data_IF_671813489672
#
_entry.id   IF_671813489672
#
_cell.length_a   1.000
_cell.length_b   1.000
_cell.length_c   1.000
_cell.angle_alpha   90.00
_cell.angle_beta   90.00
_cell.angle_gamma   90.00
#
_symmetry.space_group_name_H-M   'P 1'
#
loop_
_entity.id
_entity.type
_entity.pdbx_description
1 polymer ?
#
# COMPACT_ATOMS: atom_id res chain seq x y z
N UNK A 1 11.03 -1.25 6.21
CA UNK A 1 10.33 -1.64 5.33
C UNK A 1 9.89 -3.09 5.69
N UNK A 2 10.92 -3.94 5.19
CA UNK A 2 10.89 -5.14 5.04
C UNK A 2 10.17 -5.94 6.72
N UNK A 3 10.62 -5.46 7.79
CA UNK A 3 9.64 -5.76 8.68
C UNK A 3 8.03 -5.79 8.96
N UNK A 4 7.99 -4.53 8.39
CA UNK A 4 6.43 -4.13 8.11
C UNK A 4 5.83 -5.09 7.10
N UNK A 5 6.36 -5.41 6.56
CA UNK A 5 6.12 -6.30 5.34
C UNK A 5 5.42 -7.75 5.85
N UNK A 6 6.76 -8.33 6.45
CA UNK A 6 6.71 -9.57 7.25
C UNK A 6 6.09 -9.49 8.41
N UNK A 7 5.25 -8.51 8.76
CA UNK A 7 4.53 -8.31 10.11
C UNK A 7 2.79 -8.70 9.22
N UNK A 8 2.89 -7.06 8.52
CA UNK A 8 1.72 -7.59 7.42
C UNK A 8 1.09 -8.96 6.56
N UNK A 9 2.08 -9.93 6.50
CA UNK A 9 2.46 -11.30 5.67
C UNK A 9 1.89 -12.27 6.86
N UNK A 10 2.04 -11.96 7.92
CA UNK A 10 1.57 -12.81 9.18
C UNK A 10 0.34 -12.81 9.59
N UNK A 11 -0.53 -11.11 9.32
CA UNK A 11 -1.39 -10.91 9.85
C UNK A 11 -2.68 -11.42 9.17
N UNK A 12 -3.08 -12.81 9.64
CA UNK A 12 -3.56 -13.79 9.17
C UNK A 12 -5.54 -13.65 8.13
N UNK A 13 -6.06 -12.22 8.46
CA UNK A 13 -7.40 -11.95 7.98
C UNK A 13 -7.21 -10.99 6.82
N UNK A 14 -5.70 -10.46 6.76
CA UNK A 14 -4.95 -9.22 5.60
C UNK A 14 -4.57 -10.85 4.47
N UNK A 15 -3.97 -11.28 5.11
CA UNK A 15 -3.25 -12.82 4.11
C UNK A 15 -3.70 -13.63 3.38
N UNK A 16 -5.49 -13.84 4.21
CA UNK A 16 -6.76 -14.53 3.62
C UNK A 16 -7.00 -13.84 2.68
N UNK A 17 -7.41 -12.50 2.86
CA UNK A 17 -8.11 -11.62 1.55
C UNK A 17 -7.15 -11.51 -0.06
N UNK A 18 -5.57 -11.47 0.42
CA UNK A 18 -4.56 -11.45 -0.77
C UNK A 18 -4.83 -12.94 -0.94
N UNK A 19 -5.21 -13.63 -0.44
CA UNK A 19 -4.54 -15.33 -1.27
C UNK A 19 -6.09 -15.51 -1.90
N UNK A 20 -7.18 -15.15 -1.11
CA UNK A 20 -8.55 -15.61 -2.30
C UNK A 20 -9.20 -14.01 -3.17
N UNK A 21 -8.10 -13.88 -3.43
CA UNK A 21 -8.46 -12.52 -4.43
C UNK A 21 -9.65 -12.01 -4.08
N UNK A 22 -10.03 -11.81 -3.03
CA UNK A 22 -11.39 -10.94 -2.46
C UNK A 22 -10.97 -9.36 -3.12
N UNK A 23 -10.40 -9.29 -3.30
CA UNK A 23 -9.24 -7.81 -3.40
C UNK A 23 -9.47 -7.22 -4.83
N UNK A 24 -9.99 -8.26 -5.62
CA UNK A 24 -10.34 -7.49 -7.02
C UNK A 24 -11.43 -6.93 -7.61
N UNK A 25 -12.48 -8.01 -6.66
CA UNK A 25 -13.91 -7.42 -6.52
C UNK A 25 -14.21 -6.19 -5.94
N UNK A 26 -12.80 -5.53 -5.21
CA UNK A 26 -13.36 -4.29 -4.13
C UNK A 26 -12.41 -2.85 -4.83
N UNK A 27 -11.57 -3.50 -6.37
CA UNK A 27 -10.90 -2.65 -6.55
C UNK A 27 -11.53 -1.25 -7.06
N UNK A 28 -11.10 0.20 -6.58
CA UNK A 28 -11.70 1.42 -6.57
C UNK A 28 -10.87 1.66 -8.20
N UNK A 29 -11.75 1.35 -9.23
CA UNK A 29 -11.03 2.10 -10.73
C UNK A 29 -11.77 2.99 -11.14
N UNK A 30 -12.77 3.88 -10.13
CA UNK A 30 -12.92 4.81 -10.20
C UNK A 30 -12.84 6.11 -9.91
N UNK A 31 -12.30 6.28 -8.66
CA UNK A 31 -11.48 7.58 -7.61
C UNK A 31 -10.20 7.25 -6.71
N UNK A 32 -9.82 5.89 -7.59
CA UNK A 32 -7.95 5.38 -7.06
C UNK A 32 -7.89 5.96 -7.88
N UNK A 33 -6.83 7.02 -7.64
CA UNK A 33 -5.58 7.43 -8.81
C UNK A 33 -4.55 6.44 -9.23
N UNK A 34 -4.62 5.01 -8.56
CA UNK A 34 -3.89 4.20 -8.87
C UNK A 34 -4.58 2.91 -9.69
N UNK A 35 -5.61 2.56 -9.67
CA UNK A 35 -6.79 1.95 -10.09
C UNK A 35 -6.44 -0.01 -9.88
N UNK A 36 -5.74 0.42 -8.68
CA UNK A 36 -5.39 -1.00 -7.71
C UNK A 36 -4.53 -1.55 -7.94
N UNK A 37 -3.62 -0.77 -8.66
CA UNK A 37 -1.94 -1.15 -8.79
C UNK A 37 -0.81 -1.21 -7.20
N UNK A 38 -1.09 -0.83 -6.53
CA UNK A 38 -0.29 -1.24 -5.27
C UNK A 38 -1.00 -2.40 -4.30
N UNK A 39 -2.22 -2.64 -4.40
CA UNK A 39 -2.87 -3.65 -3.76
C UNK A 39 -2.39 -4.89 -4.37
N UNK A 40 -2.62 -4.92 -5.92
CA UNK A 40 -1.99 -6.26 -6.58
C UNK A 40 -0.60 -6.62 -6.05
N UNK A 41 0.02 -5.41 -6.81
CA UNK A 41 1.66 -6.02 -6.64
C UNK A 41 1.78 -6.20 -4.52
N UNK A 42 1.06 -5.53 -4.11
CA UNK A 42 1.56 -6.03 -2.21
C UNK A 42 0.69 -7.42 -2.43
N UNK A 43 -0.69 -7.84 -2.61
CA UNK A 43 -1.26 -9.68 -2.73
C UNK A 43 -0.34 -10.42 -3.27
N UNK A 44 0.72 -9.97 -4.50
CA UNK A 44 1.53 -10.51 -5.29
C UNK A 44 2.45 -10.94 -4.49
N UNK A 45 3.16 -10.11 -3.60
CA UNK A 45 4.19 -10.09 -2.55
C UNK A 45 3.81 -11.08 -1.22
N UNK A 46 2.61 -11.17 -0.97
CA UNK A 46 2.25 -11.90 0.39
C UNK A 46 2.02 -13.28 -0.26
N UNK A 47 1.59 -13.60 -1.27
CA UNK A 47 1.39 -14.74 -2.17
C UNK A 47 2.48 -15.27 -2.04
N UNK A 48 3.80 -14.92 -2.79
CA UNK A 48 4.93 -15.37 -2.77
C UNK A 48 5.91 -15.66 -1.30
N UNK A 49 6.06 -14.78 -0.88
CA UNK A 49 6.04 -14.80 0.66
C UNK A 49 5.63 -16.58 1.34
N UNK A 50 4.16 -16.65 1.17
CA UNK A 50 3.28 -17.41 2.03
C UNK A 50 3.19 -18.98 1.13
N UNK A 51 3.17 -18.75 -0.32
CA UNK A 51 3.71 -20.11 -1.23
C UNK A 51 5.26 -20.76 -1.02
N UNK A 52 5.99 -19.77 -0.52
CA UNK A 52 7.42 -20.34 -0.57
C UNK A 52 7.61 -21.10 -2.15
N UNK A 53 8.50 -20.14 -2.88
CA UNK A 53 9.21 -20.84 -3.87
C UNK A 53 10.14 -21.87 -3.49
N UNK A 54 9.73 -23.14 -3.81
CA UNK A 54 10.58 -24.21 -3.91
C UNK A 54 12.26 -24.21 -3.56
N UNK A 55 12.06 -23.68 -2.33
CA UNK A 55 13.58 -24.15 -1.58
C UNK A 55 14.40 -22.43 -1.73
N UNK A 56 13.74 -21.00 -1.91
CA UNK A 56 14.26 -19.53 -2.02
C UNK A 56 13.60 -19.28 -0.57
N UNK A 57 14.74 -18.98 0.36
CA UNK A 57 14.73 -18.82 1.55
C UNK A 57 14.23 -17.32 1.94
N UNK A 58 14.01 -16.09 0.31
CA UNK A 58 14.17 -15.00 0.46
C UNK A 58 13.50 -14.59 -0.66
N UNK A 59 12.14 -14.09 -0.76
CA UNK A 59 11.45 -13.65 -1.60
C UNK A 59 11.83 -11.37 -1.74
N UNK A 60 12.21 -11.16 -3.03
CA UNK A 60 12.09 -9.76 -3.28
C UNK A 60 11.15 -9.29 -3.48
N UNK A 61 11.06 -7.67 -2.62
CA UNK A 61 9.95 -7.01 -2.29
C UNK A 61 9.81 -5.84 -3.70
N UNK A 62 11.55 -6.01 -4.24
CA UNK A 62 11.46 -5.05 -5.57
C UNK A 62 10.50 -4.24 -5.92
N UNK A 63 9.48 -5.41 -6.99
CA UNK A 63 8.44 -4.69 -7.36
C UNK A 63 7.49 -3.71 -6.45
N UNK A 64 7.22 -3.97 -5.40
CA UNK A 64 6.43 -3.54 -4.39
C UNK A 64 7.05 -2.17 -3.90
N UNK A 65 8.40 -2.59 -3.80
CA UNK A 65 9.77 -1.15 -3.52
C UNK A 65 8.93 0.07 -4.39
N UNK A 66 9.00 -0.34 -5.78
CA UNK A 66 8.50 0.54 -7.00
C UNK A 66 7.31 1.33 -7.04
N UNK A 67 6.69 0.23 -6.47
CA UNK A 67 4.86 0.88 -6.71
C UNK A 67 4.92 1.77 -5.37
N UNK A 68 5.59 1.86 -4.15
CA UNK A 68 5.22 2.04 -3.15
C UNK A 68 6.21 3.89 -2.86
N UNK A 69 7.26 3.47 -3.66
CA UNK A 69 8.00 4.52 -3.88
C UNK A 69 7.15 5.94 -5.21
N UNK A 70 6.83 5.32 -6.10
CA UNK A 70 5.62 6.49 -6.85
C UNK A 70 4.68 7.24 -6.09
N UNK A 71 3.91 6.18 -4.80
CA UNK A 71 3.32 6.80 -4.38
C UNK A 71 3.37 7.65 -3.05
N UNK A 72 4.81 7.23 -2.42
CA UNK A 72 5.08 8.24 -1.30
C UNK A 72 6.91 8.33 -1.74
N UNK A 73 7.22 9.30 -2.84
CA UNK A 73 8.31 9.94 -3.27
C UNK A 73 9.23 9.74 -1.71
N UNK A 74 8.85 10.53 -0.38
CA UNK A 74 9.40 9.98 0.39
C UNK A 74 10.39 8.98 0.96
N UNK A 75 9.88 7.81 0.26
CA UNK A 75 11.03 6.81 0.71
C UNK A 75 11.84 6.21 -1.08
N UNK A 76 12.04 7.20 -1.60
CA UNK A 76 12.90 6.89 -2.61
C UNK A 76 13.94 7.43 -1.69
N UNK A 77 15.30 6.48 -2.65
CA UNK A 77 16.45 6.37 -2.39
C UNK A 77 16.58 5.15 -1.00
N UNK A 78 18.11 5.21 -0.71
CA UNK A 78 18.06 4.08 0.53
C UNK A 78 18.22 4.71 2.12
N UNK A 79 18.17 5.35 2.26
CA UNK A 79 17.71 5.86 4.05
C UNK A 79 17.08 5.05 4.54
N UNK A 80 17.60 5.44 5.64
CA UNK A 80 16.51 4.24 7.21
C UNK A 80 15.39 5.51 6.96
N UNK A 81 14.09 4.50 7.31
CA UNK A 81 12.91 5.31 7.35
C UNK A 81 12.09 5.07 8.56
N UNK A 82 11.01 5.98 9.11
CA UNK A 82 10.47 5.34 10.35
C UNK A 82 9.36 3.99 10.08
N UNK A 83 9.53 3.03 10.63
CA UNK A 83 8.62 1.94 10.40
C UNK A 83 6.86 2.12 10.47
N UNK A 84 6.42 3.27 11.30
CA UNK A 84 5.17 4.15 11.96
C UNK A 84 5.07 4.52 10.30
N UNK A 85 5.51 5.42 10.11
CA UNK A 85 5.57 6.14 9.23
C UNK A 85 5.03 5.43 7.61
N UNK A 86 6.17 4.76 7.55
CA UNK A 86 5.94 3.52 6.30
C UNK A 86 4.58 2.91 6.82
N UNK A 87 4.10 2.08 7.25
CA UNK A 87 2.87 1.54 7.80
C UNK A 87 1.78 2.36 7.55
N UNK A 88 1.78 3.70 7.88
CA UNK A 88 0.60 4.35 7.98
C UNK A 88 0.75 4.63 6.34
N UNK A 89 1.20 5.20 5.20
CA UNK A 89 1.48 5.20 3.91
C UNK A 89 0.92 3.83 3.23
N UNK A 90 1.19 2.94 3.74
CA UNK A 90 1.35 1.61 3.16
C UNK A 90 -0.34 1.83 3.37
N UNK A 91 -1.05 1.19 4.72
CA UNK A 91 -2.62 0.99 4.76
C UNK A 91 -3.67 1.90 4.03
N UNK A 92 -2.82 3.51 4.35
CA UNK A 92 -3.69 4.41 3.70
C UNK A 92 -3.52 3.93 2.03
N UNK A 93 -2.91 3.33 1.24
CA UNK A 93 -2.43 3.30 -0.06
C UNK A 93 -3.38 2.10 -0.67
N UNK A 94 -3.37 1.33 0.53
CA UNK A 94 -3.92 -0.22 0.17
C UNK A 94 -5.80 0.13 0.39
N UNK A 95 -5.68 0.90 1.38
CA UNK A 95 -7.20 1.43 1.52
C UNK A 95 -7.85 1.92 0.61
N UNK A 96 -7.44 3.07 -0.10
CA UNK A 96 -7.90 4.01 -1.62
C UNK A 96 -7.95 3.08 -2.57
N UNK A 97 -7.23 1.92 -2.99
CA UNK A 97 -7.21 1.22 -3.94
C UNK A 97 -8.15 0.07 -3.36
N UNK A 98 -8.79 -0.22 -2.50
CA UNK A 98 -9.94 -0.99 -2.33
C UNK A 98 -11.22 -0.50 -1.85
N UNK A 99 -10.82 1.15 -1.33
CA UNK A 99 -12.25 1.72 -0.51
C UNK A 99 -12.98 1.95 -1.98
N UNK A 100 -14.34 1.89 -1.68
CA UNK A 100 -15.98 1.11 -2.46
C UNK A 100 -16.46 2.71 -2.06
N UNK A 101 -16.42 4.10 -2.59
CA UNK A 101 -16.91 5.46 -2.38
C UNK A 101 -18.73 4.87 -2.11
N UNK A 102 -19.30 5.15 -0.86
CA UNK A 102 -19.83 4.98 -0.43
C UNK A 102 -21.18 6.77 -0.46
N UNK A 103 -20.26 7.25 -0.89
CA UNK A 103 -20.26 8.71 -1.82
C UNK A 103 -19.31 9.46 -2.06
N UNK A 104 -19.67 10.43 -3.08
CA UNK A 104 -18.71 11.34 -3.34
C UNK A 104 -17.74 12.25 -2.96
N UNK A 105 -16.28 11.79 -3.32
CA UNK A 105 -15.19 12.32 -2.21
C UNK A 105 -14.83 13.59 -2.47
N UNK A 106 -15.63 14.97 -2.32
CA UNK A 106 -15.45 16.09 -2.20
C UNK A 106 -15.08 16.26 -0.35
N UNK A 107 -14.77 15.46 0.27
CA UNK A 107 -14.23 15.32 1.80
C UNK A 107 -12.72 14.59 2.03
N UNK A 108 -11.61 15.05 1.33
CA UNK A 108 -10.50 14.68 1.98
C UNK A 108 -9.50 16.10 2.38
N UNK A 109 -9.51 16.34 3.77
CA UNK A 109 -8.69 17.20 4.12
C UNK A 109 -7.48 17.19 3.90
N UNK A 110 -6.78 18.29 3.57
CA UNK A 110 -5.60 18.50 3.32
C UNK A 110 -4.72 18.00 4.96
N UNK A 111 -3.35 17.71 4.27
CA UNK A 111 -2.68 17.69 5.10
C UNK A 111 -1.03 17.86 4.96
N UNK A 112 -0.61 19.51 5.11
CA UNK A 112 0.29 20.13 4.44
C UNK A 112 1.54 19.73 3.50
N UNK A 113 1.72 20.74 2.73
CA UNK A 113 2.73 21.70 2.97
C UNK A 113 2.57 22.65 1.92
N UNK A 114 2.26 24.06 2.67
CA UNK A 114 2.49 25.17 2.28
C UNK A 114 1.29 25.65 2.41
N UNK A 115 0.12 26.53 2.62
CA UNK A 115 -0.32 28.22 2.86
C UNK A 115 -0.10 28.79 4.61
N UNK A 116 0.83 29.38 4.10
CA UNK A 116 1.36 30.31 5.21
C UNK A 116 0.57 31.90 4.39
N UNK A 117 0.03 32.45 5.21
CA UNK A 117 -0.63 33.71 5.14
C UNK A 117 -1.32 34.68 3.45
N UNK A 118 -2.45 35.09 3.88
CA UNK A 118 -2.65 36.05 3.44
C UNK A 118 -4.39 36.00 3.19
N UNK A 119 -4.62 36.38 4.63
CA UNK A 119 -6.36 37.43 4.46
C UNK A 119 -6.21 38.41 6.04
N UNK A 120 -5.33 39.29 5.73
CA UNK A 120 -6.16 40.66 6.46
C UNK A 120 -5.17 42.06 5.77
#
# INVERSE_FOLDING_TARGET
>A
MNSIIQCLAHTRPLLEYCLKDAYISEINTTTSSRKGALIEVFAGLLKSIWRGTNGEYAVSPHAFRSQIQKFAPRFMGYSQQDSQEFLHYLLQGLHEDVNRPAYPKELRFCHSTTVFKSIH
#
